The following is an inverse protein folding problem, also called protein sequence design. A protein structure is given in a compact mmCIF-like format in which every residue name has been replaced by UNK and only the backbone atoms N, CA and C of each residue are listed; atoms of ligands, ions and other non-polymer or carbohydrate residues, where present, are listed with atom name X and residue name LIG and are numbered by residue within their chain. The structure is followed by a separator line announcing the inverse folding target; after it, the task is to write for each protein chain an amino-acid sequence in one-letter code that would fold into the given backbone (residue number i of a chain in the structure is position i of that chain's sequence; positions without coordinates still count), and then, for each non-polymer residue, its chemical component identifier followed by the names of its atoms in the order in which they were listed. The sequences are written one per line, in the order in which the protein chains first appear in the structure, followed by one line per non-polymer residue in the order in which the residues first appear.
data_IF_045939358209
#
_entry.id   IF_045939358209
#
_cell.length_a   1.000
_cell.length_b   1.000
_cell.length_c   1.000
_cell.angle_alpha   90.00
_cell.angle_beta   90.00
_cell.angle_gamma   90.00
#
_symmetry.space_group_name_H-M   'P 1'
#
loop_
_entity.id
_entity.type
_entity.pdbx_description
1 polymer ?
#
# COMPACT_ATOMS: atom_id res chain seq x y z
N UNK A 1 4.57 79.17 -18.22
CA UNK A 1 3.92 79.53 -19.55
C UNK A 1 3.82 77.82 -20.53
N UNK A 2 2.53 77.44 -20.51
CA UNK A 2 1.79 76.75 -21.75
C UNK A 2 2.40 75.35 -21.32
N UNK A 3 2.03 74.77 -20.93
CA UNK A 3 0.24 73.97 -21.65
C UNK A 3 0.35 72.84 -22.63
N UNK A 4 -0.18 71.78 -22.69
CA UNK A 4 0.01 70.70 -23.59
C UNK A 4 -0.08 69.38 -23.56
N UNK A 5 -1.74 69.59 -23.03
CA UNK A 5 -2.56 68.20 -22.84
C UNK A 5 -2.97 67.08 -24.41
N UNK A 6 -2.22 65.63 -24.47
CA UNK A 6 -3.51 65.15 -25.22
C UNK A 6 -2.93 63.35 -24.77
N UNK A 7 -4.34 63.22 -24.89
CA UNK A 7 -5.27 61.53 -24.74
C UNK A 7 -4.96 60.48 -25.41
N UNK A 8 -4.84 59.49 -24.88
CA UNK A 8 -5.96 58.32 -25.47
C UNK A 8 -5.18 57.22 -26.90
N UNK A 9 -5.16 56.27 -26.19
CA UNK A 9 -4.10 54.83 -27.07
C UNK A 9 -4.25 53.57 -26.30
N UNK A 10 -5.71 52.67 -26.02
CA UNK A 10 -5.89 51.52 -25.67
C UNK A 10 -4.86 50.41 -26.34
N UNK A 11 -4.36 49.39 -26.15
CA UNK A 11 -4.01 48.34 -26.66
C UNK A 11 -3.28 47.04 -25.59
N UNK A 12 -3.79 46.16 -25.39
CA UNK A 12 -3.00 44.90 -24.91
C UNK A 12 -3.07 44.17 -23.83
N UNK A 13 -3.98 44.03 -22.98
CA UNK A 13 -3.99 42.89 -22.07
C UNK A 13 -3.53 41.86 -22.31
N UNK A 14 -2.00 41.38 -22.40
CA UNK A 14 -2.15 39.49 -22.21
C UNK A 14 -2.13 39.64 -20.32
N UNK A 15 -3.23 39.26 -20.29
CA UNK A 15 -3.69 37.84 -19.44
C UNK A 15 -3.16 36.64 -19.69
N UNK A 16 -1.64 36.25 -18.98
CA UNK A 16 -1.32 34.88 -19.09
C UNK A 16 -2.68 34.32 -17.99
N UNK A 17 -3.44 33.49 -18.61
CA UNK A 17 -4.70 32.47 -18.26
C UNK A 17 -3.63 31.40 -17.89
N UNK A 18 -3.66 31.77 -16.42
CA UNK A 18 -3.14 30.48 -15.97
C UNK A 18 -4.07 29.91 -15.87
N UNK A 19 -4.41 28.81 -16.40
CA UNK A 19 -5.32 27.82 -16.23
C UNK A 19 -4.87 26.81 -15.43
N UNK A 20 -5.02 26.97 -14.01
CA UNK A 20 -4.91 25.99 -13.16
C UNK A 20 -6.25 25.14 -13.60
N UNK A 21 -5.94 23.77 -14.07
CA UNK A 21 -6.82 22.79 -13.83
C UNK A 21 -7.38 22.65 -12.78
N UNK A 22 -8.78 23.07 -12.29
CA UNK A 22 -9.33 22.54 -11.20
C UNK A 22 -9.65 21.68 -11.70
N UNK A 23 -9.16 20.49 -10.92
CA UNK A 23 -9.50 19.01 -10.90
C UNK A 23 -10.99 19.10 -10.05
N UNK A 24 -12.33 18.79 -10.44
CA UNK A 24 -13.34 18.51 -9.84
C UNK A 24 -13.38 17.21 -9.22
N UNK A 25 -14.38 17.11 -8.04
CA UNK A 25 -14.61 15.71 -7.79
C UNK A 25 -16.06 15.93 -7.25
N UNK A 26 -16.57 14.36 -7.92
CA UNK A 26 -18.05 14.62 -7.19
C UNK A 26 -17.73 12.79 -6.95
N UNK A 27 -18.59 13.26 -4.97
CA UNK A 27 -18.78 11.81 -4.54
C UNK A 27 -20.05 11.99 -4.97
N UNK A 28 -20.47 10.59 -5.49
CA UNK A 28 -21.78 9.73 -5.67
C UNK A 28 -21.94 8.76 -4.50
N UNK A 29 -22.50 9.45 -3.69
CA UNK A 29 -22.86 8.64 -2.32
C UNK A 29 -24.20 8.10 -2.85
N UNK A 30 -23.91 6.49 -3.23
CA UNK A 30 -25.49 5.41 -3.83
C UNK A 30 -25.68 4.50 -2.99
N UNK A 31 -26.51 5.17 -1.78
CA UNK A 31 -27.41 3.76 -0.90
C UNK A 31 -28.14 3.04 -1.68
N UNK A 32 -27.56 2.07 -2.35
CA UNK A 32 -28.69 0.56 -2.12
C UNK A 32 -29.94 1.06 -2.11
N UNK A 33 -30.73 0.70 -2.26
CA UNK A 33 -32.20 1.24 -1.67
C UNK A 33 -32.19 0.14 0.23
N UNK A 34 -31.85 0.97 0.44
CA UNK A 34 -32.29 0.51 2.35
C UNK A 34 -33.32 1.33 2.42
N UNK A 35 -34.68 0.38 2.14
CA UNK A 35 -35.62 0.37 2.79
C UNK A 35 -35.35 0.03 4.29
N UNK A 36 -35.52 1.46 5.21
CA UNK A 36 -35.34 1.18 6.64
C UNK A 36 -35.64 -0.04 7.44
N UNK A 37 -34.97 -1.00 8.17
CA UNK A 37 -35.03 -1.11 9.44
C UNK A 37 -33.37 -1.66 9.53
N UNK A 38 -32.79 -0.72 10.55
CA UNK A 38 -32.25 -0.36 11.77
C UNK A 38 -31.88 -1.59 12.18
N UNK A 39 -32.33 -2.72 12.47
CA UNK A 39 -32.46 -3.76 12.69
C UNK A 39 -32.85 -5.27 12.07
N UNK A 40 -32.35 -6.40 11.85
CA UNK A 40 -32.16 -7.65 11.17
C UNK A 40 -32.57 -7.22 9.41
N UNK A 41 -31.59 -7.52 8.57
CA UNK A 41 -31.75 -8.52 7.72
C UNK A 41 -30.56 -9.12 7.20
N UNK A 42 -29.54 -9.91 7.74
CA UNK A 42 -28.49 -10.71 6.94
C UNK A 42 -29.16 -12.09 6.06
N UNK A 43 -30.09 -11.61 5.28
CA UNK A 43 -30.47 -12.71 4.77
C UNK A 43 -29.87 -13.40 3.62
N UNK A 44 -29.55 -14.86 4.25
CA UNK A 44 -28.82 -15.63 2.92
C UNK A 44 -28.15 -16.73 3.90
N UNK A 45 -28.01 -17.52 4.25
CA UNK A 45 -27.21 -18.52 5.18
C UNK A 45 -27.02 -17.75 6.67
N UNK A 46 -27.50 -17.93 7.41
CA UNK A 46 -26.96 -18.07 9.27
C UNK A 46 -27.55 -16.87 9.99
N UNK A 47 -28.18 -15.86 10.22
CA UNK A 47 -27.72 -15.27 10.66
C UNK A 47 -29.02 -14.62 11.49
N UNK A 48 -29.91 -15.68 11.84
CA UNK A 48 -31.49 -15.25 12.98
C UNK A 48 -30.53 -15.40 14.17
N UNK A 49 -29.32 -15.44 14.77
CA UNK A 49 -29.01 -15.61 15.96
C UNK A 49 -27.62 -14.58 16.92
N UNK A 50 -27.20 -13.44 15.68
CA UNK A 50 -26.14 -12.99 16.07
C UNK A 50 -26.83 -11.69 17.25
N UNK A 51 -25.99 -11.96 18.58
CA UNK A 51 -26.36 -11.16 19.80
C UNK A 51 -25.09 -10.19 18.96
N UNK A 52 -25.37 -8.85 19.12
CA UNK A 52 -24.02 -7.71 19.33
C UNK A 52 -22.98 -8.49 19.97
N UNK A 53 -23.16 -9.14 20.87
CA UNK A 53 -21.91 -9.82 21.75
C UNK A 53 -21.59 -11.15 21.40
N UNK A 54 -21.88 -11.68 20.24
CA UNK A 54 -21.27 -12.89 19.75
C UNK A 54 -19.73 -13.07 18.77
N UNK A 55 -19.29 -13.43 18.84
CA UNK A 55 -17.40 -13.37 18.77
C UNK A 55 -17.45 -14.68 17.40
N UNK A 56 -16.67 -14.43 16.55
CA UNK A 56 -15.64 -14.80 15.51
C UNK A 56 -14.71 -14.90 15.81
N UNK A 57 -13.78 -16.40 15.20
CA UNK A 57 -12.78 -16.31 15.30
C UNK A 57 -11.47 -15.80 13.99
N UNK A 58 -11.13 -14.69 13.99
CA UNK A 58 -10.14 -14.31 12.65
C UNK A 58 -8.70 -14.80 13.02
N UNK A 59 -7.96 -14.73 11.77
CA UNK A 59 -6.47 -15.50 11.58
C UNK A 59 -6.32 -13.94 11.25
N UNK A 60 -5.77 -13.39 12.20
CA UNK A 60 -4.83 -12.14 12.05
C UNK A 60 -3.61 -11.51 11.54
N UNK A 61 -2.78 -12.44 11.69
CA UNK A 61 -1.23 -12.38 11.44
C UNK A 61 -1.24 -14.06 10.76
N UNK A 62 0.51 -13.92 9.92
CA UNK A 62 1.21 -15.12 10.07
C UNK A 62 2.53 -14.62 10.18
N UNK A 63 2.61 -15.59 11.15
CA UNK A 63 4.17 -15.02 12.26
C UNK A 63 5.16 -16.60 12.76
N UNK A 64 5.75 -16.25 12.40
CA UNK A 64 7.07 -17.36 12.87
C UNK A 64 6.90 -17.39 14.72
N UNK A 65 7.27 -18.59 14.92
CA UNK A 65 6.75 -19.07 16.94
C UNK A 65 8.03 -18.32 17.32
N UNK A 66 8.90 -17.99 16.73
CA UNK A 66 10.34 -17.47 17.12
C UNK A 66 11.12 -16.45 15.86
N UNK A 67 12.19 -15.82 15.97
CA UNK A 67 13.02 -15.16 14.75
C UNK A 67 13.96 -15.93 13.77
N UNK A 68 14.14 -17.36 14.77
CA UNK A 68 15.01 -18.19 13.63
C UNK A 68 14.02 -19.61 13.09
N UNK A 69 12.45 -19.19 13.33
CA UNK A 69 12.08 -20.35 12.77
C UNK A 69 11.85 -20.11 11.06
N UNK A 70 11.70 -21.24 10.28
CA UNK A 70 11.42 -21.15 9.07
C UNK A 70 10.00 -21.24 8.69
N UNK A 71 9.02 -21.36 9.38
CA UNK A 71 7.63 -21.50 8.78
C UNK A 71 6.39 -20.53 9.69
N UNK A 72 5.86 -19.68 9.07
CA UNK A 72 4.95 -19.02 9.72
C UNK A 72 3.60 -20.09 10.15
N UNK A 73 2.99 -19.88 11.30
CA UNK A 73 1.98 -19.73 12.06
C UNK A 73 1.09 -18.83 12.21
N UNK A 74 -0.24 -19.29 11.84
CA UNK A 74 -1.93 -18.22 12.04
C UNK A 74 -1.42 -17.72 13.28
N UNK A 75 -1.68 -16.39 13.18
CA UNK A 75 -2.30 -16.03 14.85
C UNK A 75 -4.07 -15.58 15.17
N UNK A 76 -4.50 -15.72 15.56
CA UNK A 76 -5.75 -15.86 15.49
C UNK A 76 -6.21 -15.26 17.19
N UNK A 77 -7.50 -14.14 16.78
CA UNK A 77 -8.26 -13.66 17.56
C UNK A 77 -9.91 -13.64 17.61
N UNK A 78 -10.11 -13.01 18.57
CA UNK A 78 -11.86 -13.00 18.82
C UNK A 78 -12.58 -11.55 18.18
N UNK A 79 -13.34 -11.59 17.54
CA UNK A 79 -14.30 -10.05 16.86
C UNK A 79 -15.43 -10.10 16.79
N UNK A 80 -16.31 -9.29 16.88
CA UNK A 80 -17.61 -9.34 16.80
C UNK A 80 -17.60 -9.80 15.20
N UNK A 81 -19.06 -10.52 15.43
CA UNK A 81 -19.15 -11.30 14.40
C UNK A 81 -20.03 -10.38 13.15
N UNK A 82 -20.77 -9.42 13.65
CA UNK A 82 -21.39 -8.46 12.94
C UNK A 82 -20.53 -7.49 11.67
N UNK A 83 -18.96 -7.18 12.63
CA UNK A 83 -18.13 -7.12 11.70
C UNK A 83 -17.42 -7.57 10.65
N UNK A 84 -17.15 -9.23 11.25
CA UNK A 84 -16.42 -10.18 10.49
C UNK A 84 -17.04 -10.24 8.95
N UNK A 85 -18.36 -10.88 9.33
CA UNK A 85 -19.16 -11.03 7.98
C UNK A 85 -19.88 -9.63 7.42
N UNK A 86 -19.45 -8.44 7.95
CA UNK A 86 -20.33 -7.56 6.74
C UNK A 86 -18.53 -7.05 6.32
N UNK A 87 -17.11 -7.50 6.73
CA UNK A 87 -15.91 -7.16 5.72
C UNK A 87 -15.98 -8.54 4.86
N UNK A 88 -16.39 -9.87 5.34
CA UNK A 88 -16.27 -10.91 4.41
C UNK A 88 -16.78 -10.86 2.85
N UNK A 89 -18.35 -9.87 3.25
CA UNK A 89 -19.15 -9.68 1.94
C UNK A 89 -18.39 -8.67 1.26
N UNK A 90 -18.17 -7.69 1.94
CA UNK A 90 -16.86 -6.67 1.16
C UNK A 90 -15.64 -7.20 0.32
N UNK A 91 -15.26 -8.21 0.93
CA UNK A 91 -14.31 -8.99 0.27
C UNK A 91 -14.71 -9.97 -0.99
N UNK A 92 -16.10 -10.52 -1.23
CA UNK A 92 -16.75 -11.39 -1.62
C UNK A 92 -17.00 -10.35 -2.84
N UNK A 93 -17.25 -8.76 -2.53
CA UNK A 93 -17.83 -7.82 -3.72
C UNK A 93 -16.42 -7.36 -4.77
N UNK A 94 -15.80 -7.15 -3.75
CA UNK A 94 -14.03 -6.75 -4.54
C UNK A 94 -13.76 -8.09 -5.32
N UNK A 95 -13.69 -8.71 -5.19
CA UNK A 95 -13.23 -9.74 -6.28
C UNK A 95 -14.30 -9.72 -7.52
N UNK A 96 -15.36 -10.00 -6.98
CA UNK A 96 -16.19 -9.67 -8.05
C UNK A 96 -15.71 -8.49 -9.14
N UNK A 97 -15.82 -7.32 -8.35
CA UNK A 97 -14.80 -5.69 -9.17
C UNK A 97 -13.51 -6.23 -9.86
N UNK A 98 -13.32 -7.21 -9.50
CA UNK A 98 -11.76 -7.33 -9.95
C UNK A 98 -11.81 -8.37 -11.27
N UNK A 99 -12.44 -9.25 -10.95
CA UNK A 99 -12.62 -10.33 -11.92
C UNK A 99 -13.74 -9.39 -13.24
N UNK A 100 -14.37 -8.76 -13.14
CA UNK A 100 -15.14 -8.12 -14.06
C UNK A 100 -14.36 -7.02 -15.22
N UNK A 101 -13.32 -6.76 -14.82
CA UNK A 101 -12.47 -5.98 -15.19
C UNK A 101 -12.51 -4.71 -15.88
N UNK A 102 -13.33 -3.97 -15.11
CA UNK A 102 -13.86 -2.73 -15.41
C UNK A 102 -13.08 -1.34 -15.76
N UNK A 103 -14.12 -0.88 -16.60
CA UNK A 103 -13.29 -0.02 -17.33
C UNK A 103 -14.25 1.32 -17.26
N UNK A 104 -13.69 2.63 -16.64
CA UNK A 104 -12.33 3.21 -16.44
C UNK A 104 -12.43 3.20 -15.10
N UNK A 105 -11.99 2.12 -14.25
CA UNK A 105 -11.56 2.08 -13.10
C UNK A 105 -10.01 2.22 -12.67
N UNK A 106 -10.15 3.49 -12.01
CA UNK A 106 -8.52 3.67 -11.83
C UNK A 106 -8.10 3.01 -10.30
N UNK A 107 -9.01 2.67 -9.13
CA UNK A 107 -8.77 1.96 -8.05
C UNK A 107 -9.96 1.54 -7.67
N UNK A 108 -10.04 0.51 -6.67
CA UNK A 108 -10.93 0.00 -5.80
C UNK A 108 -10.66 -0.71 -4.52
N UNK A 109 -10.85 -0.10 -3.27
CA UNK A 109 -10.54 -0.83 -1.81
C UNK A 109 -11.52 -0.74 -0.68
N UNK A 110 -11.54 -1.90 -0.30
CA UNK A 110 -12.37 -1.97 1.17
C UNK A 110 -12.28 -1.25 2.12
N UNK A 111 -13.45 -0.36 2.69
CA UNK A 111 -13.33 -0.15 4.26
C UNK A 111 -13.90 -0.45 4.95
N UNK A 112 -13.21 -1.40 6.18
CA UNK A 112 -13.56 -2.33 6.93
C UNK A 112 -14.68 -2.19 7.98
N UNK A 113 -14.95 -0.77 7.90
CA UNK A 113 -15.70 -0.56 9.11
C UNK A 113 -15.02 -0.30 10.51
N UNK A 114 -15.73 -0.21 11.70
CA UNK A 114 -15.27 -0.55 12.76
C UNK A 114 -16.27 -1.35 13.68
N UNK A 115 -15.72 -1.84 14.70
CA UNK A 115 -16.63 -2.98 15.81
C UNK A 115 -17.92 -1.77 15.90
N UNK A 116 -17.61 -0.74 16.31
CA UNK A 116 -19.23 0.07 16.59
C UNK A 116 -19.98 0.39 15.55
N UNK A 117 -19.60 -0.23 13.93
CA UNK A 117 -19.89 0.37 13.35
C UNK A 117 -19.57 -0.20 12.12
N UNK A 118 -20.15 -1.56 12.22
CA UNK A 118 -19.71 -2.69 11.51
C UNK A 118 -19.94 -2.43 9.52
N UNK A 119 -20.32 -2.26 9.21
CA UNK A 119 -20.96 -1.68 8.06
C UNK A 119 -19.60 -1.40 6.69
N UNK A 120 -18.95 -2.51 6.55
CA UNK A 120 -18.26 -2.17 5.35
C UNK A 120 -18.34 -1.50 4.27
N UNK A 121 -17.68 -1.22 3.88
CA UNK A 121 -17.84 -0.11 2.04
C UNK A 121 -16.72 -0.42 1.02
N UNK A 122 -16.88 -0.38 -0.38
CA UNK A 122 -15.85 -0.26 -0.97
C UNK A 122 -15.61 0.76 -1.51
N UNK A 123 -14.67 1.44 -1.35
CA UNK A 123 -14.24 3.14 -2.28
C UNK A 123 -13.62 2.74 -3.54
N UNK A 124 -14.20 3.08 -4.61
CA UNK A 124 -14.27 3.25 -6.04
C UNK A 124 -13.09 4.60 -5.99
N UNK A 125 -12.33 4.34 -6.79
CA UNK A 125 -11.69 5.94 -8.00
C UNK A 125 -12.26 5.43 -8.98
N UNK A 126 -12.42 6.26 -10.25
CA UNK A 126 -13.08 6.00 -11.80
C UNK A 126 -12.41 7.17 -12.22
N UNK A 127 -12.55 7.51 -13.76
CA UNK A 127 -12.34 8.51 -14.70
C UNK A 127 -13.94 8.88 -14.74
N UNK A 128 -14.93 8.02 -14.89
CA UNK A 128 -16.03 8.29 -15.48
C UNK A 128 -17.08 7.70 -14.84
N UNK A 129 -18.37 8.43 -14.66
CA UNK A 129 -19.50 8.03 -13.81
C UNK A 129 -20.23 6.81 -14.24
N UNK A 130 -20.17 6.32 -15.21
CA UNK A 130 -20.94 4.97 -15.76
C UNK A 130 -20.11 3.77 -15.09
N UNK A 131 -18.97 3.61 -14.49
CA UNK A 131 -18.78 2.67 -13.60
C UNK A 131 -19.98 2.31 -12.90
N UNK A 132 -20.58 3.17 -11.94
CA UNK A 132 -21.25 3.24 -10.83
C UNK A 132 -22.72 2.39 -11.44
N UNK A 133 -23.35 2.31 -13.06
CA UNK A 133 -24.07 1.36 -13.34
C UNK A 133 -23.80 0.02 -13.14
N UNK A 134 -22.65 -0.50 -13.28
CA UNK A 134 -21.70 -1.23 -13.61
C UNK A 134 -22.13 -2.04 -12.24
N UNK A 135 -21.11 -1.05 -11.37
CA UNK A 135 -21.12 -0.92 -10.40
C UNK A 135 -22.71 -1.92 -9.14
N UNK A 136 -23.29 -1.33 -9.90
CA UNK A 136 -25.12 -1.44 -8.96
C UNK A 136 -25.61 -3.00 -9.18
N UNK A 137 -24.75 -4.10 -10.28
CA UNK A 137 -25.28 -5.25 -9.57
C UNK A 137 -24.25 -6.58 -9.43
N UNK A 138 -23.14 -5.86 -9.03
CA UNK A 138 -22.25 -6.39 -8.60
C UNK A 138 -22.16 -6.49 -6.76
N UNK A 139 -22.58 -5.42 -6.54
CA UNK A 139 -22.33 -4.83 -5.65
C UNK A 139 -23.49 -4.79 -4.31
N UNK A 140 -24.27 -5.60 -4.45
CA UNK A 140 -25.42 -6.04 -3.64
C UNK A 140 -25.09 -6.51 -2.24
N UNK A 141 -25.56 -5.50 -1.30
CA UNK A 141 -25.49 -6.28 0.05
C UNK A 141 -24.14 -5.32 0.35
N UNK A 142 -23.78 -4.50 0.13
CA UNK A 142 -21.99 -3.72 0.06
C UNK A 142 -22.46 -2.39 -0.55
N UNK A 143 -22.07 -0.84 0.46
CA UNK A 143 -22.10 0.14 0.27
C UNK A 143 -20.95 0.53 -0.70
N UNK A 144 -21.46 1.05 -1.81
CA UNK A 144 -20.13 1.93 -3.00
C UNK A 144 -19.98 3.42 -2.42
N UNK A 145 -18.64 3.57 -2.24
CA UNK A 145 -18.71 5.31 -2.76
C UNK A 145 -17.29 5.57 -3.82
N UNK A 146 -18.30 5.60 -5.30
CA UNK A 146 -17.39 6.10 -6.24
C UNK A 146 -17.14 7.54 -6.44
N UNK A 147 -16.09 7.94 -6.19
CA UNK A 147 -15.25 8.81 -6.45
C UNK A 147 -14.49 8.99 -8.08
N UNK A 148 -15.20 10.05 -8.54
CA UNK A 148 -14.79 10.16 -10.25
C UNK A 148 -13.22 11.51 -10.36
N UNK A 149 -12.52 10.86 -11.19
CA UNK A 149 -11.55 12.03 -11.05
C UNK A 149 -11.47 12.28 -12.38
N UNK A 150 -11.43 13.17 -12.53
CA UNK A 150 -11.34 14.13 -13.91
C UNK A 150 -10.12 14.01 -15.11
N UNK A 151 -8.86 14.06 -14.30
CA UNK A 151 -7.70 14.11 -14.70
C UNK A 151 -6.77 13.64 -13.66
N UNK A 152 -5.69 12.96 -14.02
CA UNK A 152 -4.32 12.70 -13.13
C UNK A 152 -3.13 13.68 -13.35
N UNK A 153 -2.83 14.44 -12.82
CA UNK A 153 -1.85 15.40 -13.28
C UNK A 153 -0.32 14.62 -13.97
N UNK A 154 0.12 14.66 -14.25
CA UNK A 154 1.08 14.61 -14.98
C UNK A 154 2.34 14.53 -13.22
N UNK A 155 3.36 13.47 -13.14
CA UNK A 155 4.12 13.41 -12.22
C UNK A 155 4.79 14.68 -12.51
N UNK A 156 5.48 16.06 -10.86
CA UNK A 156 6.58 16.64 -11.49
C UNK A 156 7.25 15.67 -11.07
N UNK A 157 8.88 16.10 -11.89
CA UNK A 157 9.79 15.57 -11.59
C UNK A 157 10.89 16.00 -10.22
N UNK A 158 11.28 15.19 -9.36
CA UNK A 158 11.76 15.57 -7.95
C UNK A 158 13.00 15.49 -8.01
N UNK A 159 13.90 16.14 -8.27
CA UNK A 159 15.11 15.50 -8.01
C UNK A 159 15.82 15.31 -6.20
N UNK A 160 15.84 14.20 -5.94
CA UNK A 160 16.25 13.39 -4.90
C UNK A 160 17.27 13.60 -4.31
N UNK A 161 17.67 14.55 -3.47
CA UNK A 161 18.92 14.94 -2.91
C UNK A 161 19.57 13.69 -1.54
N UNK A 162 20.78 12.84 -2.35
CA UNK A 162 21.50 11.78 -1.69
C UNK A 162 21.80 11.69 -0.27
N UNK A 163 21.97 12.84 -0.29
CA UNK A 163 22.83 13.48 0.83
C UNK A 163 21.99 13.17 2.18
N UNK A 164 20.52 13.23 2.23
CA UNK A 164 19.83 13.21 2.94
C UNK A 164 19.32 11.54 3.31
N UNK A 165 19.87 10.55 2.58
CA UNK A 165 19.09 9.42 2.18
C UNK A 165 19.95 8.70 3.61
N UNK A 166 19.03 7.88 4.41
CA UNK A 166 19.28 7.45 5.58
C UNK A 166 20.34 5.96 4.73
N UNK A 167 21.19 5.74 5.38
CA UNK A 167 22.67 4.35 5.30
C UNK A 167 22.57 3.59 6.43
N UNK A 168 22.96 2.73 5.91
CA UNK A 168 23.46 1.85 7.06
C UNK A 168 24.41 2.31 8.08
N UNK A 169 23.73 2.08 9.09
CA UNK A 169 25.13 2.84 10.59
C UNK A 169 26.89 1.60 10.18
N UNK A 170 25.98 0.43 10.05
CA UNK A 170 27.62 -0.57 10.25
C UNK A 170 26.96 -1.19 9.11
N UNK A 171 27.88 -1.84 8.24
CA UNK A 171 27.49 -3.21 6.80
C UNK A 171 27.81 -4.06 7.10
N UNK A 172 27.13 -4.21 8.26
CA UNK A 172 27.34 -6.17 8.89
C UNK A 172 26.87 -7.30 7.45
N UNK A 173 28.26 -7.70 6.94
CA UNK A 173 27.73 -9.03 5.83
C UNK A 173 26.62 -9.72 6.58
N UNK A 174 26.48 -10.17 7.64
CA UNK A 174 25.76 -11.49 8.03
C UNK A 174 24.72 -10.87 8.20
N UNK A 175 23.95 -9.90 7.91
CA UNK A 175 22.44 -9.17 8.66
C UNK A 175 22.48 -7.99 8.59
N UNK A 176 22.08 -7.60 6.92
CA UNK A 176 21.68 -6.44 6.36
C UNK A 176 20.61 -5.85 6.61
N UNK A 177 19.98 -4.74 7.52
CA UNK A 177 18.80 -4.58 8.05
C UNK A 177 17.89 -3.95 6.73
N UNK A 178 16.39 -3.91 6.66
CA UNK A 178 15.86 -3.07 5.61
C UNK A 178 15.54 -1.55 6.49
N UNK A 179 14.71 -0.54 5.78
CA UNK A 179 14.54 0.68 6.37
C UNK A 179 15.58 1.58 5.65
N UNK A 180 16.93 1.20 5.48
CA UNK A 180 17.75 1.90 4.39
C UNK A 180 17.61 2.26 3.04
N UNK A 181 18.29 3.25 2.65
CA UNK A 181 18.82 3.49 1.07
C UNK A 181 19.47 1.89 0.39
N UNK A 182 18.66 1.82 -0.34
CA UNK A 182 19.66 0.69 -2.11
C UNK A 182 19.25 1.45 -3.39
N UNK A 183 20.30 1.17 -3.95
CA UNK A 183 20.67 1.37 -5.25
C UNK A 183 20.44 0.24 -6.54
N UNK A 184 19.05 0.61 -7.18
CA UNK A 184 18.76 -0.67 -8.49
C UNK A 184 18.94 -0.23 -9.46
N UNK A 185 20.30 -0.23 -10.62
CA UNK A 185 20.20 0.22 -11.69
C UNK A 185 20.67 1.99 -11.87
N UNK A 186 20.32 3.13 -12.12
CA UNK A 186 20.23 4.70 -12.54
C UNK A 186 19.24 5.39 -10.98
N UNK A 187 18.26 4.39 -10.07
CA UNK A 187 17.73 4.61 -9.40
C UNK A 187 17.80 4.47 -7.76
N UNK A 188 17.24 4.89 -6.95
CA UNK A 188 17.31 4.27 -5.24
C UNK A 188 15.75 4.52 -4.64
N UNK A 189 15.73 3.93 -3.98
CA UNK A 189 14.64 3.26 -3.01
C UNK A 189 15.06 2.98 -1.66
N UNK A 190 14.36 1.98 -1.05
CA UNK A 190 14.09 1.90 0.65
C UNK A 190 14.65 0.12 0.11
N UNK A 191 15.46 -0.34 1.23
CA UNK A 191 15.66 -1.37 1.34
C UNK A 191 14.57 -2.72 2.05
N UNK A 192 13.46 -3.65 1.88
CA UNK A 192 12.99 -4.35 2.83
C UNK A 192 13.63 -4.93 3.97
N UNK A 193 12.96 -5.33 4.82
CA UNK A 193 14.01 -6.62 5.85
C UNK A 193 13.80 -8.28 4.97
N UNK A 194 14.27 -8.54 5.38
CA UNK A 194 14.50 -10.32 5.10
C UNK A 194 13.52 -10.62 4.49
N UNK A 195 13.00 -10.89 2.64
CA UNK A 195 12.06 -11.61 2.15
C UNK A 195 12.18 -13.14 2.50
N UNK A 196 11.41 -13.71 2.65
CA UNK A 196 11.69 -15.48 2.32
C UNK A 196 10.60 -16.28 1.51
N UNK A 197 11.22 -16.79 0.86
CA UNK A 197 10.20 -17.82 0.32
C UNK A 197 9.69 -18.81 0.93
N UNK A 198 8.66 -19.34 0.83
CA UNK A 198 7.36 -19.59 2.12
C UNK A 198 7.78 -21.43 1.62
N UNK A 199 8.33 -21.90 0.49
CA UNK A 199 8.35 -23.43 0.47
C UNK A 199 9.87 -23.69 0.31
N UNK A 200 10.81 -23.04 0.17
CA UNK A 200 12.25 -23.36 0.44
C UNK A 200 12.88 -22.62 1.83
N UNK A 201 12.03 -21.85 2.09
CA UNK A 201 12.62 -21.04 3.71
C UNK A 201 13.64 -20.14 2.95
N UNK A 202 14.22 -19.84 1.92
CA UNK A 202 15.56 -19.22 1.34
C UNK A 202 14.83 -17.54 1.80
N UNK A 203 16.52 -17.00 2.07
CA UNK A 203 16.36 -15.36 2.03
C UNK A 203 16.61 -14.50 1.22
N UNK A 204 15.93 -13.35 0.79
CA UNK A 204 16.50 -12.83 -0.51
C UNK A 204 16.02 -11.21 -0.06
N UNK A 205 17.39 -10.56 -0.34
CA UNK A 205 16.54 -8.91 -0.54
C UNK A 205 15.64 -8.72 -1.27
N UNK A 206 15.03 -7.49 -1.09
CA UNK A 206 14.00 -6.68 -1.65
C UNK A 206 13.34 -6.14 -1.94
N UNK A 207 13.36 -5.07 -2.62
CA UNK A 207 12.78 -3.49 -2.90
C UNK A 207 11.52 -3.44 -4.10
N UNK A 208 11.07 -2.13 -4.19
CA UNK A 208 10.56 -1.64 -5.96
C UNK A 208 10.70 -1.86 -6.72
N UNK A 209 10.10 -3.16 -7.28
CA UNK A 209 10.33 -3.26 -8.87
C UNK A 209 10.52 -2.06 -9.48
N UNK A 210 10.16 -0.94 -9.61
CA UNK A 210 10.29 0.46 -10.66
C UNK A 210 11.66 0.87 -10.15
N UNK A 211 12.19 0.67 -9.13
CA UNK A 211 13.62 0.84 -8.87
C UNK A 211 14.36 0.65 -9.87
N UNK A 212 14.20 -0.23 -10.55
CA UNK A 212 15.69 -0.49 -11.75
C UNK A 212 14.46 -0.12 -13.23
N UNK A 213 13.57 0.96 -12.64
CA UNK A 213 13.35 2.08 -14.31
C UNK A 213 11.95 1.28 -14.81
N UNK A 214 11.40 1.91 -15.76
CA UNK A 214 10.18 1.27 -16.64
C UNK A 214 9.69 0.20 -17.40
N UNK A 215 11.13 -0.40 -17.42
CA UNK A 215 11.06 -1.53 -18.09
C UNK A 215 10.33 -2.62 -17.57
N UNK A 216 10.32 -2.90 -16.22
CA UNK A 216 9.98 -3.96 -15.36
C UNK A 216 8.57 -4.31 -15.27
N UNK A 217 7.89 -4.49 -16.50
CA UNK A 217 6.33 -4.95 -16.71
C UNK A 217 7.04 -6.55 -16.89
N UNK A 218 7.68 -7.36 -17.02
CA UNK A 218 8.05 -8.44 -16.86
C UNK A 218 8.74 -9.46 -15.67
N UNK A 219 8.87 -10.65 -15.58
CA UNK A 219 9.13 -11.20 -14.24
C UNK A 219 10.94 -11.63 -14.47
N UNK A 220 11.15 -11.48 -15.91
CA UNK A 220 12.78 -11.49 -16.01
C UNK A 220 13.21 -9.76 -16.77
N UNK A 221 12.92 -9.26 -16.75
CA UNK A 221 13.63 -8.08 -16.93
C UNK A 221 14.47 -7.36 -16.81
N UNK A 222 14.67 -7.55 -15.51
CA UNK A 222 15.80 -7.16 -14.36
C UNK A 222 16.73 -8.18 -13.63
N UNK A 223 16.47 -9.51 -14.57
CA UNK A 223 17.43 -10.86 -13.94
C UNK A 223 18.86 -10.57 -14.13
N UNK A 224 19.70 -10.24 -13.33
CA UNK A 224 21.37 -10.23 -13.40
C UNK A 224 21.33 -8.97 -12.74
N UNK A 225 20.57 -7.79 -12.44
CA UNK A 225 20.64 -6.89 -11.96
C UNK A 225 21.35 -6.67 -10.86
N UNK A 226 22.14 -6.04 -10.66
CA UNK A 226 22.92 -5.80 -8.94
C UNK A 226 22.18 -5.14 -8.53
N UNK A 227 21.78 -5.07 -6.98
CA UNK A 227 21.52 -4.46 -5.93
C UNK A 227 22.47 -3.93 -4.85
N UNK A 228 23.16 -2.91 -4.56
CA UNK A 228 23.30 -1.79 -3.55
C UNK A 228 22.41 -1.18 -3.02
N UNK A 229 23.63 -1.26 -1.68
CA UNK A 229 23.60 -0.73 -0.30
C UNK A 229 24.64 0.90 -0.32
N UNK A 230 24.33 1.83 0.30
CA UNK A 230 24.95 3.15 0.65
C UNK A 230 25.28 2.54 1.80
N UNK A 231 26.74 2.79 2.37
CA UNK A 231 27.46 2.66 3.65
C UNK A 231 28.66 3.63 3.27
N UNK A 232 28.86 5.24 4.14
CA UNK A 232 29.69 6.13 3.94
C UNK A 232 30.07 6.30 2.85
N UNK A 233 29.02 6.85 2.31
CA UNK A 233 28.55 6.97 0.79
C UNK A 233 29.26 6.05 -0.51
N UNK A 234 29.65 5.21 -0.03
CA UNK A 234 29.81 4.56 -0.94
C UNK A 234 28.79 2.92 -1.31
N UNK A 235 28.87 2.99 -2.49
CA UNK A 235 28.02 1.68 -3.17
C UNK A 235 28.43 -0.15 -3.05
N UNK A 236 27.68 -0.79 -1.98
CA UNK A 236 28.52 -1.89 -1.96
C UNK A 236 27.09 -3.26 -2.69
N UNK A 237 27.47 -3.26 -3.58
CA UNK A 237 26.86 -4.82 -4.07
C UNK A 237 26.73 -5.82 -3.01
N UNK A 238 25.07 -6.07 -3.03
CA UNK A 238 24.55 -7.21 -1.77
C UNK A 238 23.86 -8.25 -2.62
N UNK A 239 23.51 -8.25 -3.61
CA UNK A 239 22.92 -9.07 -4.41
C UNK A 239 22.75 -8.88 -5.42
N UNK A 240 22.23 -10.07 -6.67
CA UNK A 240 21.22 -9.65 -7.86
C UNK A 240 20.20 -9.83 -8.11
N UNK A 241 19.68 -9.30 -8.86
CA UNK A 241 17.98 -9.99 -9.07
C UNK A 241 17.79 -11.17 -9.72
N UNK A 242 16.71 -11.96 -9.17
CA UNK A 242 16.12 -13.40 -9.50
C UNK A 242 15.76 -12.82 -10.05
N UNK A 243 14.32 -12.77 -9.68
CA UNK A 243 12.90 -12.33 -10.26
C UNK A 243 11.99 -10.92 -10.05
N UNK A 244 11.37 -10.16 -10.86
CA UNK A 244 10.80 -9.38 -11.16
C UNK A 244 9.03 -9.70 -10.48
N UNK A 245 8.27 -9.10 -9.88
CA UNK A 245 6.97 -9.42 -9.39
C UNK A 245 6.09 -7.99 -10.03
N UNK A 246 5.94 -7.47 -11.26
CA UNK A 246 5.47 -6.70 -11.63
C UNK A 246 4.17 -6.58 -10.98
N UNK A 247 3.30 -7.20 -10.68
CA UNK A 247 1.77 -6.83 -10.67
C UNK A 247 2.23 -6.49 -8.82
N UNK A 248 2.74 -6.99 -8.16
CA UNK A 248 3.31 -6.30 -6.74
C UNK A 248 4.01 -5.27 -7.03
N UNK A 249 5.19 -4.98 -8.17
CA UNK A 249 5.93 -3.73 -7.90
C UNK A 249 6.91 -4.34 -6.88
N UNK A 250 7.25 -5.72 -6.83
CA UNK A 250 8.69 -5.71 -5.69
C UNK A 250 9.51 -6.88 -6.89
N UNK A 251 10.56 -6.86 -6.41
CA UNK A 251 12.04 -7.54 -7.23
C UNK A 251 12.77 -8.35 -6.18
N UNK A 252 12.94 -9.75 -6.13
CA UNK A 252 13.77 -10.65 -5.11
C UNK A 252 15.13 -10.75 -6.11
N UNK A 253 16.14 -10.43 -4.80
CA UNK A 253 16.86 -9.83 -4.97
C UNK A 253 18.14 -11.59 -3.95
N UNK A 254 18.80 -12.14 -4.66
CA UNK A 254 19.30 -13.21 -4.42
C UNK A 254 20.67 -12.86 -4.09
N UNK A 255 21.12 -12.74 -2.53
CA UNK A 255 22.26 -12.79 -1.81
C UNK A 255 23.61 -12.87 -2.50
N UNK A 256 24.57 -11.87 -2.81
CA UNK A 256 25.99 -12.10 -3.03
C UNK A 256 26.78 -12.96 -1.81
N UNK A 257 27.54 -13.60 -2.01
CA UNK A 257 27.72 -14.86 -0.98
C UNK A 257 28.19 -14.32 0.37
N UNK A 258 28.89 -13.11 0.75
CA UNK A 258 28.94 -12.71 1.82
C UNK A 258 28.26 -11.77 2.49
N UNK A 259 26.75 -11.64 1.43
CA UNK A 259 25.79 -10.97 2.34
C UNK A 259 24.44 -11.86 2.57
N UNK A 260 24.04 -10.79 3.53
CA UNK A 260 22.60 -12.03 3.65
C UNK A 260 21.60 -10.61 4.56
N UNK A 261 20.17 -10.99 4.17
CA UNK A 261 19.28 -10.20 4.90
C UNK A 261 19.13 -10.55 5.82
N UNK A 262 18.51 -9.21 7.00
CA UNK A 262 18.30 -9.65 8.21
C UNK A 262 16.36 -9.20 8.33
N UNK A 263 15.90 -9.91 9.31
CA UNK A 263 14.24 -9.97 9.74
C UNK A 263 14.34 -8.06 10.83
N UNK A 264 15.03 -7.38 10.06
CA UNK A 264 15.56 -6.28 10.97
C UNK A 264 15.14 -4.86 10.29
N UNK A 265 13.97 -4.09 10.64
CA UNK A 265 13.81 -2.62 10.46
C UNK A 265 14.95 -1.53 11.10
N UNK A 266 15.67 -1.04 10.61
CA UNK A 266 16.74 -0.32 11.04
C UNK A 266 15.95 1.28 11.82
N UNK A 267 16.56 1.26 12.87
CA UNK A 267 15.86 2.71 13.64
C UNK A 267 14.40 1.94 13.93
N UNK A 268 13.96 0.81 13.59
CA UNK A 268 12.58 0.58 14.50
C UNK A 268 12.78 0.32 16.35
N UNK A 269 11.71 0.05 16.62
CA UNK A 269 11.43 0.23 17.95
C UNK A 269 10.38 -0.71 18.41
N UNK A 270 10.01 -2.16 18.92
CA UNK A 270 10.59 -2.90 18.22
C UNK A 270 11.63 -3.55 16.82
N UNK A 271 12.70 -3.61 16.41
CA UNK A 271 13.29 -3.62 14.77
C UNK A 271 13.05 -5.26 14.43
N UNK A 272 12.92 -6.23 15.09
CA UNK A 272 12.79 -7.70 14.82
C UNK A 272 11.26 -7.78 14.41
N UNK A 273 11.39 -8.26 12.68
CA UNK A 273 9.79 -8.45 11.75
C UNK A 273 9.99 -10.09 12.45
N UNK A 274 8.88 -10.36 12.89
CA UNK A 274 8.44 -11.99 12.88
C UNK A 274 7.69 -11.95 12.36
N UNK A 275 6.85 -11.28 11.13
CA UNK A 275 5.83 -11.91 10.07
C UNK A 275 5.07 -10.43 9.97
N UNK A 276 3.93 -10.99 9.17
CA UNK A 276 2.79 -9.86 8.47
C UNK A 276 1.41 -10.32 8.80
N UNK A 277 0.38 -9.38 8.92
CA UNK A 277 -0.52 -9.60 8.58
C UNK A 277 -1.01 -9.55 7.84
N UNK A 278 -2.45 -10.37 7.97
CA UNK A 278 -3.41 -11.01 6.96
C UNK A 278 -4.35 -10.04 6.19
N UNK A 279 -5.07 -10.68 5.44
CA UNK A 279 -5.73 -9.28 4.84
C UNK A 279 -6.71 -9.05 5.64
N UNK A 280 -7.55 -9.89 6.54
CA UNK A 280 -8.62 -9.93 7.60
C UNK A 280 -7.64 -8.93 9.18
N UNK A 281 -6.56 -9.49 9.54
CA UNK A 281 -6.14 -8.97 10.18
C UNK A 281 -5.20 -6.93 9.96
N UNK A 282 -5.61 -6.52 8.93
CA UNK A 282 -5.41 -5.16 8.53
C UNK A 282 -6.84 -4.29 8.59
N UNK A 283 -7.59 -5.51 8.11
CA UNK A 283 -8.96 -4.84 8.62
C UNK A 283 -8.92 -4.49 9.73
N UNK A 284 -9.11 -5.48 10.59
CA UNK A 284 -8.50 -5.68 12.12
C UNK A 284 -8.32 -4.34 12.67
N UNK A 285 -6.94 -4.09 12.13
CA UNK A 285 -6.37 -2.75 12.38
C UNK A 285 -7.16 -1.77 12.52
N UNK A 286 -7.69 -1.50 10.94
CA UNK A 286 -8.70 -0.35 10.51
C UNK A 286 -9.83 -0.33 11.42
N UNK A 287 -10.55 -1.27 12.03
CA UNK A 287 -11.99 -1.25 12.91
C UNK A 287 -11.33 -0.74 14.60
N UNK A 288 -10.12 -0.99 14.38
CA UNK A 288 -9.69 -0.34 15.77
C UNK A 288 -8.66 0.84 15.70
N UNK A 289 -8.99 1.24 14.71
CA UNK A 289 -8.29 2.53 14.73
C UNK A 289 -6.79 2.80 14.89
N UNK A 290 -6.38 1.69 14.54
CA UNK A 290 -4.74 1.45 14.45
C UNK A 290 -3.74 2.08 13.17
N UNK A 291 -2.43 2.92 13.25
CA UNK A 291 -1.88 3.31 12.39
C UNK A 291 -0.95 2.00 11.89
N UNK A 292 -0.50 2.50 10.77
CA UNK A 292 0.96 1.52 10.45
C UNK A 292 2.15 2.99 10.51
N UNK A 293 3.06 2.44 11.03
CA UNK A 293 4.39 3.14 11.26
C UNK A 293 5.29 2.40 9.71
N UNK A 294 5.95 3.74 9.52
CA UNK A 294 6.91 3.08 8.54
C UNK A 294 8.33 3.70 8.69
N UNK A 295 9.59 3.00 7.91
CA UNK A 295 10.58 4.02 8.06
C UNK A 295 11.13 3.72 6.50
N UNK A 296 11.47 4.91 6.43
CA UNK A 296 11.73 4.93 4.69
C UNK A 296 13.61 5.36 4.95
N UNK A 297 13.95 5.47 3.57
CA UNK A 297 15.54 5.70 3.44
C UNK A 297 15.20 7.53 3.39
N UNK A 298 14.47 8.30 3.05
CA UNK A 298 14.05 9.44 2.58
C UNK A 298 13.57 10.13 3.47
N UNK A 299 12.15 9.73 3.84
CA UNK A 299 11.92 10.04 5.19
C UNK A 299 11.87 8.72 5.96
N UNK A 300 12.36 9.73 7.29
CA UNK A 300 12.30 9.07 8.48
C UNK A 300 10.94 8.28 9.08
N UNK A 301 10.85 8.37 10.49
CA UNK A 301 9.57 7.42 11.21
C UNK A 301 8.47 8.46 10.49
N UNK A 302 7.78 7.30 9.75
CA UNK A 302 5.62 8.03 9.34
C UNK A 302 4.90 7.34 9.92
N UNK A 303 3.82 7.78 10.57
CA UNK A 303 2.75 6.64 11.17
C UNK A 303 1.28 7.02 10.13
N UNK A 304 0.32 6.51 9.75
CA UNK A 304 -0.95 6.90 9.35
C UNK A 304 -1.77 5.83 9.14
N UNK A 305 -3.06 6.57 9.51
CA UNK A 305 -3.95 5.11 9.34
C UNK A 305 -4.50 4.96 8.23
N UNK A 306 -4.79 3.33 8.13
CA UNK A 306 -5.14 2.24 6.83
C UNK A 306 -6.60 3.08 6.46
N UNK A 307 -6.55 3.34 5.51
CA UNK A 307 -7.63 3.44 4.72
C UNK A 307 -8.36 3.07 3.22
N UNK A 308 -7.81 1.60 3.09
CA UNK A 308 -8.28 0.85 2.58
C UNK A 308 -7.79 -0.54 2.44
N UNK A 309 -8.17 -1.44 2.46
CA UNK A 309 -7.57 -3.11 2.23
C UNK A 309 -7.79 -3.65 0.71
N UNK A 310 -7.19 -4.93 1.13
CA UNK A 310 -7.59 -5.39 -0.50
C UNK A 310 -7.60 -4.57 -1.83
N UNK A 311 -6.79 -3.54 -1.79
CA UNK A 311 -7.38 -2.79 -3.04
C UNK A 311 -6.53 -3.43 -4.26
N UNK A 312 -7.57 -2.37 -5.40
CA UNK A 312 -6.69 -3.17 -6.84
C UNK A 312 -6.42 -1.24 -7.20
N UNK A 313 -5.13 -1.29 -7.92
CA UNK A 313 -5.08 0.10 -8.82
C UNK A 313 -4.43 0.22 -9.74
N UNK A 314 -5.04 0.90 -10.38
CA UNK A 314 -4.86 0.89 -12.16
C UNK A 314 -3.72 2.61 -12.19
N UNK A 315 -3.32 3.19 -10.72
CA UNK A 315 -3.07 5.16 -11.01
C UNK A 315 -2.02 4.52 -11.64
N UNK A 316 -1.03 3.96 -11.83
CA UNK A 316 0.32 3.85 -12.61
C UNK A 316 0.27 2.28 -12.62
N UNK A 317 1.14 2.17 -13.65
CA UNK A 317 1.83 0.69 -14.70
C UNK A 317 0.76 0.87 -15.86
N UNK A 318 1.11 -0.38 -16.24
CA UNK A 318 0.47 -0.49 -17.59
C UNK A 318 -0.50 -1.71 -17.57
N UNK A 319 -0.67 -2.10 -15.96
CA UNK A 319 -1.84 -3.03 -15.79
C UNK A 319 -1.53 -2.66 -14.33
N UNK A 320 -3.23 -3.37 -13.31
CA UNK A 320 -3.78 -3.18 -12.28
C UNK A 320 -2.94 -3.85 -11.85
N UNK A 321 -2.73 -3.27 -10.26
CA UNK A 321 -1.98 -3.50 -9.01
C UNK A 321 -2.56 -4.33 -8.32
N UNK A 322 -3.14 -5.66 -8.13
CA UNK A 322 -4.15 -6.12 -7.17
C UNK A 322 -3.77 -6.55 -5.33
N UNK A 323 -4.63 -6.62 -4.67
CA UNK A 323 -3.87 -7.10 -3.01
C UNK A 323 -2.56 -5.46 -2.29
N UNK A 324 -3.49 -4.11 -2.88
CA UNK A 324 -3.12 -3.32 -2.32
C UNK A 324 -3.86 -2.61 -1.33
N UNK A 325 -2.60 -2.11 -0.11
CA UNK A 325 -2.82 -1.40 0.75
C UNK A 325 -2.70 0.17 1.16
N UNK A 326 -3.90 1.06 1.14
CA UNK A 326 -4.20 2.17 0.96
C UNK A 326 -3.89 2.74 2.44
N UNK A 327 -2.66 3.85 2.59
CA UNK A 327 -2.94 3.99 4.43
C UNK A 327 -2.71 5.56 4.13
N UNK A 328 -1.67 6.11 5.76
CA UNK A 328 -1.41 7.34 5.58
C UNK A 328 -1.90 8.41 4.95
N UNK A 329 -1.48 9.43 4.55
CA UNK A 329 -1.35 10.92 3.45
C UNK A 329 -0.12 10.90 2.76
N UNK A 330 0.03 11.89 1.94
CA UNK A 330 0.69 12.83 1.38
C UNK A 330 2.04 12.93 1.88
N UNK A 331 2.34 13.27 3.16
CA UNK A 331 3.39 13.50 4.14
C UNK A 331 4.25 12.24 4.47
N UNK A 332 3.23 11.25 4.80
CA UNK A 332 3.20 9.86 4.95
C UNK A 332 4.85 9.00 4.02
N UNK A 333 4.74 9.66 3.02
CA UNK A 333 5.95 8.72 1.36
C UNK A 333 6.34 10.08 0.73
N UNK A 334 7.80 9.91 0.43
CA UNK A 334 8.44 10.98 -0.32
C UNK A 334 9.02 9.81 -1.55
N UNK A 335 9.20 10.32 -2.76
CA UNK A 335 10.17 9.40 -3.51
C UNK A 335 11.61 9.17 -3.39
N UNK A 336 12.12 7.84 -3.59
CA UNK A 336 13.00 7.56 -2.62
C UNK A 336 12.87 6.44 -1.86
N UNK A 337 11.62 6.54 -0.95
CA UNK A 337 11.09 5.41 0.20
C UNK A 337 10.12 4.12 -0.77
N UNK A 338 9.89 3.94 -2.00
CA UNK A 338 10.12 3.38 -2.57
C UNK A 338 10.81 2.04 -2.28
N UNK A 339 9.89 0.64 -1.92
CA UNK A 339 10.66 -0.73 -1.33
C UNK A 339 10.78 -0.35 0.50
N UNK A 340 9.99 0.34 1.32
CA UNK A 340 9.85 0.64 2.76
C UNK A 340 9.20 -0.38 3.03
N UNK A 341 8.97 -0.62 3.96
CA UNK A 341 7.98 -1.24 5.10
C UNK A 341 7.18 -0.22 5.67
N UNK A 342 5.67 -0.98 5.40
CA UNK A 342 5.14 -0.71 6.78
C UNK A 342 4.56 -1.51 7.69
N UNK A 343 4.72 -0.97 8.99
CA UNK A 343 4.29 -2.21 10.19
C UNK A 343 3.53 -1.56 11.18
N UNK A 344 3.40 -2.48 11.53
CA UNK A 344 2.99 -2.17 13.78
C UNK A 344 3.24 -3.47 14.59
N UNK A 345 3.33 -3.24 15.78
CA UNK A 345 3.71 -3.77 16.74
C UNK A 345 2.90 -5.24 16.79
N UNK A 346 3.72 -6.34 16.91
CA UNK A 346 3.20 -7.67 17.35
C UNK A 346 1.89 -7.47 18.48
N UNK A 347 0.63 -7.61 19.06
CA UNK A 347 -0.09 -7.69 19.59
C UNK A 347 0.09 -8.70 20.65
N UNK A 348 0.40 -10.00 20.22
CA UNK A 348 1.39 -11.01 21.68
C UNK A 348 2.31 -10.23 22.29
N UNK A 349 3.73 -9.95 21.45
CA UNK A 349 4.37 -9.70 22.16
C UNK A 349 5.19 -7.77 21.58
N UNK A 350 4.08 -7.09 21.96
CA UNK A 350 4.40 -5.38 21.28
C UNK A 350 6.27 -5.13 21.23
N UNK A 351 6.61 -5.52 22.83
CA UNK A 351 7.83 -5.05 23.31
C UNK A 351 9.19 -5.95 22.20
N UNK A 352 8.52 -6.71 21.79
CA UNK A 352 9.67 -7.75 20.94
C UNK A 352 9.82 -7.54 19.78
N UNK A 353 8.40 -7.31 18.87
CA UNK A 353 8.38 -7.80 17.59
C UNK A 353 7.38 -6.83 16.73
N UNK A 354 7.07 -6.81 15.78
CA UNK A 354 6.82 -6.14 14.48
C UNK A 354 5.99 -7.20 13.68
N UNK A 355 4.92 -6.53 13.07
CA UNK A 355 4.46 -7.37 12.07
C UNK A 355 4.01 -6.48 10.54
N UNK A 356 4.75 -6.83 9.48
CA UNK A 356 4.58 -5.72 8.40
C UNK A 356 3.37 -5.96 7.75
N UNK A 357 2.46 -4.88 7.51
CA UNK A 357 1.51 -4.76 6.39
C UNK A 357 1.85 -4.68 5.22
N UNK A 358 2.46 -3.83 4.63
CA UNK A 358 2.85 -4.57 3.50
C UNK A 358 4.17 -3.90 2.91
N UNK A 359 4.40 -3.39 2.05
CA UNK A 359 5.74 -3.06 1.24
C UNK A 359 5.17 -1.55 0.53
N UNK A 360 5.67 -0.55 0.56
CA UNK A 360 5.17 0.93 0.01
C UNK A 360 5.88 1.13 -1.55
N UNK A 361 5.03 1.63 -2.81
CA UNK A 361 5.19 1.60 -3.68
C UNK A 361 4.98 2.80 -4.29
N UNK A 362 4.36 3.42 -4.15
CA UNK A 362 4.06 4.84 -4.29
C UNK A 362 3.06 5.74 -3.21
N UNK A 363 3.11 6.96 -3.72
CA UNK A 363 2.07 8.16 -3.12
C UNK A 363 1.19 8.70 -4.15
N UNK A 364 -0.23 8.70 -3.87
CA UNK A 364 -0.38 10.32 -4.88
C UNK A 364 -0.42 11.16 -4.40
N UNK A 365 0.02 12.10 -5.48
CA UNK A 365 0.33 13.38 -5.63
C UNK A 365 -0.15 14.55 -6.23
N UNK A 366 -1.36 13.87 -6.70
CA UNK A 366 -2.45 15.60 -6.72
C UNK A 366 -3.57 15.60 -6.26
N UNK A 367 -3.86 16.77 -6.24
CA UNK A 367 -5.15 17.48 -5.48
C UNK A 367 -6.07 16.21 -4.79
N UNK A 368 -6.70 16.44 -3.84
CA UNK A 368 -7.38 15.32 -3.36
C UNK A 368 -7.38 14.02 -3.04
N UNK A 369 -6.27 13.67 -3.83
CA UNK A 369 -5.93 11.88 -3.45
C UNK A 369 -4.62 12.28 -2.45
N UNK A 370 -4.96 11.90 -1.31
CA UNK A 370 -3.68 12.20 0.15
C UNK A 370 -3.30 10.58 0.72
N UNK A 371 -2.65 9.89 -0.15
CA UNK A 371 -2.21 8.42 0.76
C UNK A 371 -1.15 8.12 -0.22
N UNK A 372 -0.56 7.08 0.82
CA UNK A 372 0.19 6.07 0.46
C UNK A 372 -0.48 4.66 -0.04
N UNK A 373 0.37 4.22 -1.06
CA UNK A 373 -0.04 2.87 -1.29
C UNK A 373 0.72 1.63 -1.26
N UNK A 374 0.67 0.32 -1.93
CA UNK A 374 1.42 -0.15 -2.13
C UNK A 374 1.20 -1.81 -1.78
N UNK A 375 2.25 -2.70 -2.05
CA UNK A 375 1.54 -4.33 -2.02
C UNK A 375 1.42 -4.52 -0.59
N UNK A 376 0.19 -5.07 -0.26
CA UNK A 376 0.26 -5.50 1.24
C UNK A 376 0.96 -7.23 1.04
N UNK A 377 1.63 -7.31 2.84
CA UNK A 377 2.19 -8.64 2.86
C UNK A 377 1.56 -9.67 2.78
N UNK A 378 -0.05 -9.71 3.03
CA UNK A 378 -0.78 -11.20 2.87
C UNK A 378 -0.68 -11.42 0.88
N UNK A 379 -0.61 -10.40 0.21
CA UNK A 379 -0.71 -10.69 -1.05
C UNK A 379 0.54 -11.33 -1.67
N UNK A 380 1.82 -10.76 -1.24
CA UNK A 380 3.02 -11.76 -1.19
C UNK A 380 3.15 -12.69 -0.99
N UNK A 381 2.33 -13.37 0.21
CA UNK A 381 2.52 -14.84 0.25
C UNK A 381 1.13 -15.56 -0.08
N UNK A 382 0.21 -14.72 -0.23
CA UNK A 382 -1.08 -15.90 -1.28
C UNK A 382 -1.39 -16.38 -2.89
N UNK A 383 -0.01 -14.68 -3.42
CA UNK A 383 0.03 -15.07 -4.83
C UNK A 383 1.36 -15.31 -5.34
N UNK A 384 2.22 -15.14 -4.46
CA UNK A 384 3.78 -15.61 -4.71
C UNK A 384 4.37 -16.51 -3.65
N UNK A 385 4.16 -17.06 -2.30
CA UNK A 385 5.15 -17.92 -1.53
C UNK A 385 5.73 -16.57 -0.80
N UNK A 386 5.87 -15.29 -0.77
CA UNK A 386 6.72 -14.85 0.02
C UNK A 386 5.94 -14.31 1.25
N UNK A 387 6.96 -14.12 2.00
CA UNK A 387 6.48 -13.39 3.20
C UNK A 387 7.60 -13.26 3.92
N UNK A 388 7.53 -11.72 5.30
CA UNK A 388 8.20 -11.64 5.90
C UNK A 388 8.56 -12.30 7.30
#
# INVERSE_FOLDING_TARGET
MAEGEQTNGDSGGESDGETGARLSRRRLLRTGINLGVSGALVLGYGAEYVSSDDLDTITYAMARPSPDAETLEPRTKDVPVAWHESVRLAFGVQEKIREAGLSPLLGSFIVPGSYSDPEASISVDATDESVSETLENLTEGVEVEVNVVDEIPPKAEEDLELADAHQVADLNPDGVPGGIICEGGEKFGTLTPALYDAETGERFFATSNHVYGASGTKETEHEGEPLAVLYDDDPYHVGDVVRGYPEADVVRVAPVSEYRPSSEIERASPSTVIGQYTKMGLADLTARDEPLTKLGAMTDRTSGRIKGVDGMTCYAGEACKSGQLKWGDEGTLQDGDSGSVNFHADPENPDDYVLVGGINNARTWWPGANFAWGTAGYHLLDAYGLHF
#
